data_IF_651832010210
#
_entry.id   IF_651832010210
#
_cell.length_a   1.000
_cell.length_b   1.000
_cell.length_c   1.000
_cell.angle_alpha   90.00
_cell.angle_beta   90.00
_cell.angle_gamma   90.00
#
_symmetry.space_group_name_H-M   'P 1'
#
loop_
_entity.id
_entity.type
_entity.pdbx_description
1 polymer ?
#
# COMPACT_ATOMS: atom_id res chain seq x y z
N UNK A 1 9.14 -67.61 -44.10
CA UNK A 1 9.21 -66.22 -43.87
C UNK A 1 8.11 -66.62 -42.23
N UNK A 2 9.14 -65.86 -41.43
CA UNK A 2 8.07 -65.17 -39.95
C UNK A 2 8.86 -64.32 -39.48
N UNK A 3 9.56 -63.07 -39.43
CA UNK A 3 10.23 -62.71 -38.47
C UNK A 3 9.26 -61.71 -37.71
N UNK A 4 9.24 -62.20 -36.26
CA UNK A 4 8.76 -60.97 -35.50
C UNK A 4 9.42 -60.57 -34.82
N UNK A 5 9.34 -59.62 -35.09
CA UNK A 5 9.45 -58.04 -34.10
C UNK A 5 9.23 -57.65 -33.36
N UNK A 6 10.15 -57.98 -32.23
CA UNK A 6 9.61 -57.54 -30.79
C UNK A 6 10.22 -56.28 -30.82
N UNK A 7 9.05 -55.30 -30.76
CA UNK A 7 9.07 -54.11 -30.45
C UNK A 7 9.59 -53.66 -28.54
N UNK A 8 10.28 -53.48 -28.41
CA UNK A 8 10.68 -52.89 -26.84
C UNK A 8 9.80 -51.67 -26.94
N UNK A 9 8.97 -51.26 -26.17
CA UNK A 9 8.42 -49.52 -25.86
C UNK A 9 8.96 -49.74 -24.61
N UNK A 10 10.00 -48.35 -24.89
CA UNK A 10 10.52 -47.55 -24.02
C UNK A 10 9.73 -47.26 -23.14
N UNK A 11 9.27 -47.05 -22.04
CA UNK A 11 7.84 -46.13 -21.43
C UNK A 11 8.91 -45.16 -20.39
N UNK A 12 8.95 -44.39 -21.75
CA UNK A 12 9.59 -42.87 -20.90
C UNK A 12 8.37 -42.46 -19.96
N UNK A 13 8.65 -42.92 -18.28
CA UNK A 13 8.50 -42.17 -17.31
C UNK A 13 8.57 -40.33 -17.25
N UNK A 14 7.74 -39.96 -17.52
CA UNK A 14 7.56 -38.25 -17.38
C UNK A 14 6.97 -38.29 -16.07
N UNK A 15 7.94 -38.03 -14.52
CA UNK A 15 8.15 -37.49 -13.97
C UNK A 15 7.65 -36.29 -13.98
N UNK A 16 6.30 -35.78 -14.00
CA UNK A 16 5.90 -34.24 -13.52
C UNK A 16 7.03 -34.21 -12.13
N UNK A 17 8.16 -33.66 -12.15
CA UNK A 17 7.99 -32.57 -11.27
C UNK A 17 7.38 -31.33 -11.32
N UNK A 18 6.80 -31.27 -9.99
CA UNK A 18 6.03 -30.52 -9.69
C UNK A 18 7.15 -29.18 -9.46
N UNK A 19 7.62 -28.88 -9.85
CA UNK A 19 8.55 -27.44 -9.41
C UNK A 19 7.75 -26.78 -8.62
N UNK A 20 7.61 -26.64 -7.21
CA UNK A 20 6.76 -25.43 -6.88
C UNK A 20 7.72 -24.11 -7.52
N UNK A 21 6.91 -23.16 -8.38
CA UNK A 21 7.36 -22.04 -8.50
C UNK A 21 7.51 -21.38 -7.56
N UNK A 22 8.66 -21.14 -6.77
CA UNK A 22 9.08 -20.01 -5.97
C UNK A 22 8.44 -18.93 -6.31
N UNK A 23 8.26 -18.15 -5.71
CA UNK A 23 7.63 -16.63 -6.02
C UNK A 23 8.79 -16.28 -6.73
N UNK A 24 8.99 -15.48 -7.56
CA UNK A 24 10.01 -14.60 -7.87
C UNK A 24 10.93 -13.88 -7.31
N UNK A 25 12.10 -13.93 -6.85
CA UNK A 25 12.29 -12.77 -5.87
C UNK A 25 12.24 -11.39 -6.36
N UNK A 26 11.67 -10.56 -6.10
CA UNK A 26 11.84 -9.18 -5.84
C UNK A 26 13.27 -8.91 -6.55
N UNK A 27 13.28 -7.54 -7.31
CA UNK A 27 14.18 -7.09 -7.57
C UNK A 27 13.92 -5.53 -8.54
N UNK A 28 15.39 -4.49 -8.45
CA UNK A 28 15.27 -3.48 -8.54
C UNK A 28 14.45 -3.39 -10.20
N UNK A 29 14.01 -2.33 -10.39
CA UNK A 29 12.75 -2.02 -11.48
C UNK A 29 11.96 -2.88 -11.30
N UNK A 30 11.45 -4.05 -10.66
CA UNK A 30 10.22 -4.90 -10.61
C UNK A 30 8.95 -3.59 -10.28
N UNK A 31 7.73 -3.29 -11.01
CA UNK A 31 6.89 -2.60 -10.70
C UNK A 31 5.75 -2.84 -9.47
N UNK A 32 5.37 -2.62 -8.31
CA UNK A 32 4.27 -2.52 -7.70
C UNK A 32 3.06 -2.38 -7.89
N UNK A 33 2.06 -2.98 -8.51
CA UNK A 33 0.73 -2.72 -8.55
C UNK A 33 -0.02 -2.47 -7.88
N UNK A 34 -0.77 -0.95 -7.85
CA UNK A 34 -1.67 -0.61 -6.30
C UNK A 34 -2.92 -1.82 -7.50
N UNK A 35 -3.84 -2.08 -6.64
CA UNK A 35 -4.89 -2.79 -6.88
C UNK A 35 -6.23 -2.08 -6.70
N UNK A 36 -6.66 -1.51 -8.42
CA UNK A 36 -7.71 -0.91 -8.24
C UNK A 36 -9.28 -1.28 -7.79
N UNK A 37 -9.16 -2.31 -7.22
CA UNK A 37 -10.44 -3.27 -6.95
C UNK A 37 -11.15 -2.20 -5.94
N UNK A 38 -11.18 -0.87 -5.46
CA UNK A 38 -11.43 -0.25 -4.61
C UNK A 38 -11.48 -1.05 -3.00
N UNK A 39 -11.02 0.05 -1.93
CA UNK A 39 -11.27 -0.33 -0.88
C UNK A 39 -12.73 -0.62 -0.23
N UNK A 40 -12.68 -1.78 0.06
CA UNK A 40 -14.00 -2.39 0.84
C UNK A 40 -14.12 -2.50 2.22
N UNK A 41 -15.28 -1.50 2.47
CA UNK A 41 -15.13 -1.30 4.35
C UNK A 41 -15.45 -2.75 4.81
N UNK A 42 -15.44 -3.70 5.52
CA UNK A 42 -15.65 -5.06 6.14
C UNK A 42 -16.36 -4.73 7.52
N UNK A 43 -16.18 -3.38 8.03
CA UNK A 43 -16.19 -3.68 9.63
C UNK A 43 -15.96 -1.87 9.85
N UNK A 44 -17.13 -1.86 11.10
CA UNK A 44 -17.25 -0.59 11.42
C UNK A 44 -17.47 -0.89 13.05
N UNK A 45 -16.78 0.47 13.67
CA UNK A 45 -17.12 0.83 15.23
C UNK A 45 -18.48 0.35 15.62
N UNK A 46 -19.32 0.48 15.37
CA UNK A 46 -20.79 0.59 15.70
C UNK A 46 -21.36 0.41 13.96
N UNK A 47 -22.80 -0.30 14.33
CA UNK A 47 -23.93 0.10 13.38
C UNK A 47 -23.16 -1.28 12.48
N UNK A 48 -23.76 -1.19 11.21
CA UNK A 48 -23.58 -1.97 10.08
C UNK A 48 -23.14 -1.27 8.71
N UNK A 49 -22.73 -2.14 7.70
CA UNK A 49 -22.40 -1.40 6.23
C UNK A 49 -23.40 -0.96 5.71
N UNK A 50 -23.44 -0.35 4.94
CA UNK A 50 -24.86 -0.18 4.02
C UNK A 50 -24.55 -0.60 2.63
N UNK A 51 -24.93 -1.96 2.26
CA UNK A 51 -24.78 -2.79 1.00
C UNK A 51 -24.50 -1.72 -0.45
N UNK A 52 -25.07 -0.60 -0.17
CA UNK A 52 -26.17 0.51 -1.82
C UNK A 52 -24.32 0.87 -1.79
N UNK A 53 -24.11 1.64 -0.56
CA UNK A 53 -22.80 2.74 -0.92
C UNK A 53 -21.59 1.89 -0.10
N UNK A 54 -21.28 0.98 0.94
CA UNK A 54 -20.36 0.08 1.37
C UNK A 54 -20.16 1.10 2.71
N UNK A 55 -20.98 2.39 2.82
CA UNK A 55 -20.05 3.04 3.87
C UNK A 55 -20.47 2.40 5.52
N UNK A 56 -19.87 2.62 6.49
CA UNK A 56 -20.60 2.82 7.76
C UNK A 56 -22.26 3.00 7.99
N UNK A 57 -23.05 2.69 8.60
CA UNK A 57 -24.16 3.13 8.77
C UNK A 57 -24.54 3.04 10.51
N UNK A 58 -25.33 4.59 10.89
CA UNK A 58 -25.84 4.23 12.55
C UNK A 58 -27.07 4.51 12.03
N UNK A 59 -27.90 4.29 12.94
CA UNK A 59 -29.39 4.29 12.55
C UNK A 59 -30.05 4.04 11.37
N UNK A 60 -29.67 3.43 10.54
CA UNK A 60 -29.80 3.49 8.94
C UNK A 60 -29.70 4.67 8.07
N UNK A 61 -28.80 5.48 8.50
CA UNK A 61 -28.47 6.55 7.45
C UNK A 61 -26.64 5.78 7.47
N UNK A 62 -25.94 6.61 5.95
CA UNK A 62 -24.88 6.59 6.34
C UNK A 62 -24.02 7.76 7.22
N UNK A 63 -23.09 7.30 8.38
CA UNK A 63 -22.59 8.21 9.21
C UNK A 63 -21.02 8.39 8.79
N UNK A 64 -20.49 9.40 8.00
CA UNK A 64 -19.45 9.67 7.65
C UNK A 64 -18.46 9.87 9.35
N UNK A 65 -19.16 9.94 10.55
CA UNK A 65 -18.94 10.03 11.72
C UNK A 65 -18.03 8.52 12.42
N UNK A 66 -18.55 8.00 11.47
CA UNK A 66 -17.94 6.38 12.68
C UNK A 66 -16.66 5.90 11.74
N UNK A 67 -16.23 5.68 13.04
CA UNK A 67 -14.76 4.90 12.61
C UNK A 67 -14.68 3.70 11.77
N UNK A 68 -14.19 3.65 10.63
CA UNK A 68 -13.90 1.71 9.69
C UNK A 68 -13.01 1.21 10.98
N UNK A 69 -13.48 0.43 11.41
CA UNK A 69 -12.95 -0.80 12.19
C UNK A 69 -11.96 -1.75 11.20
N UNK A 70 -12.11 -2.42 9.83
CA UNK A 70 -11.93 -3.17 8.89
C UNK A 70 -12.17 -2.89 7.58
N UNK A 71 -10.92 -2.67 6.41
CA UNK A 71 -11.24 -2.12 5.49
C UNK A 71 -9.85 -2.87 4.23
N UNK A 72 -10.53 -3.51 3.01
CA UNK A 72 -9.88 -4.36 2.44
C UNK A 72 -9.45 -3.54 1.05
N UNK A 73 -8.46 -4.23 0.50
CA UNK A 73 -7.95 -3.65 -0.79
C UNK A 73 -7.33 -1.82 -0.68
N UNK A 74 -6.68 -1.66 -1.58
CA UNK A 74 -6.20 -0.24 -1.81
C UNK A 74 -6.82 0.65 -1.30
N UNK A 75 -6.13 1.37 -0.30
CA UNK A 75 -6.82 2.74 0.38
C UNK A 75 -5.51 3.98 1.51
N UNK A 76 -5.75 4.94 1.05
CA UNK A 76 -4.47 5.73 2.20
C UNK A 76 -5.83 6.26 3.25
N UNK A 77 -5.50 6.43 4.34
CA UNK A 77 -6.41 7.32 5.53
C UNK A 77 -5.49 8.20 6.22
N UNK A 78 -6.33 9.71 5.91
CA UNK A 78 -6.10 10.51 7.17
C UNK A 78 -6.92 11.15 7.97
N UNK A 79 -6.26 11.27 9.34
CA UNK A 79 -7.31 12.01 10.24
C UNK A 79 -8.93 12.17 9.73
N UNK A 80 -9.21 10.71 9.78
CA UNK A 80 -10.96 10.94 9.99
C UNK A 80 -11.79 10.29 8.64
N UNK A 81 -10.59 9.91 7.70
CA UNK A 81 -11.12 9.75 6.60
C UNK A 81 -10.27 8.58 5.68
N UNK A 82 -10.72 7.80 4.56
CA UNK A 82 -10.08 6.85 3.86
C UNK A 82 -10.35 7.71 2.45
N UNK A 83 -9.24 7.27 1.51
CA UNK A 83 -9.29 7.68 0.09
C UNK A 83 -8.99 6.46 -0.63
N UNK A 84 -9.79 5.95 -1.73
CA UNK A 84 -9.18 4.83 -2.75
C UNK A 84 -8.23 5.35 -2.97
N UNK A 85 -7.68 4.23 -3.27
CA UNK A 85 -6.37 4.16 -4.50
C UNK A 85 -6.09 3.47 -5.78
N UNK A 86 -5.70 4.36 -6.90
CA UNK A 86 -5.75 3.57 -8.31
C UNK A 86 -4.32 4.01 -8.40
N UNK A 87 -4.27 2.96 -9.33
CA UNK A 87 -2.71 2.86 -9.94
C UNK A 87 -2.87 3.44 -10.71
N UNK A 88 -1.62 4.06 -11.28
CA UNK A 88 -1.19 5.01 -12.01
C UNK A 88 0.32 3.90 -12.96
N UNK A 89 1.33 4.55 -12.29
CA UNK A 89 2.24 3.78 -12.88
C UNK A 89 2.74 2.30 -11.63
N UNK A 90 1.97 2.64 -10.43
CA UNK A 90 2.89 1.58 -9.57
C UNK A 90 3.99 2.08 -8.84
N UNK A 91 4.22 1.31 -7.84
CA UNK A 91 5.83 1.76 -7.42
C UNK A 91 6.91 1.00 -7.71
N UNK A 92 8.13 1.95 -8.81
CA UNK A 92 8.90 1.49 -9.53
C UNK A 92 10.17 1.41 -7.92
N UNK A 93 10.60 0.22 -8.11
CA UNK A 93 11.28 -0.04 -7.25
C UNK A 93 13.00 0.19 -7.89
N UNK A 94 14.01 0.51 -6.70
CA UNK A 94 15.01 1.43 -7.42
C UNK A 94 15.04 2.84 -7.98
N UNK A 95 13.87 3.20 -8.04
CA UNK A 95 13.43 4.60 -8.97
C UNK A 95 12.83 5.61 -7.74
N UNK A 96 13.16 7.05 -8.15
CA UNK A 96 12.13 8.17 -7.53
C UNK A 96 11.40 8.48 -8.74
N UNK A 97 10.26 8.23 -7.69
CA UNK A 97 8.78 8.61 -8.43
C UNK A 97 8.56 9.97 -7.86
N UNK A 98 8.78 11.41 -8.33
CA UNK A 98 8.10 12.33 -7.87
C UNK A 98 6.88 13.10 -8.29
N UNK A 99 5.70 13.40 -7.83
CA UNK A 99 4.47 14.18 -8.13
C UNK A 99 4.30 15.64 -8.03
N UNK A 100 3.86 15.92 -8.66
CA UNK A 100 3.69 17.54 -9.06
C UNK A 100 2.21 17.57 -9.56
N UNK A 101 2.09 19.40 -9.19
CA UNK A 101 0.81 19.86 -9.95
C UNK A 101 -0.38 19.72 -8.64
N UNK A 102 -0.23 19.48 -7.22
CA UNK A 102 -1.06 19.75 -6.01
C UNK A 102 -1.51 20.50 -5.74
N UNK A 103 -3.12 21.09 -6.01
CA UNK A 103 -3.89 22.68 -5.62
C UNK A 103 -4.98 21.98 -4.49
N UNK A 104 -5.35 23.47 -4.67
CA UNK A 104 -6.84 23.37 -3.75
C UNK A 104 -7.91 23.04 -4.61
N UNK A 105 -9.10 22.39 -4.56
CA UNK A 105 -10.33 22.15 -5.37
C UNK A 105 -10.31 20.60 -5.71
N UNK A 106 -10.78 20.65 -7.17
CA UNK A 106 -10.95 19.12 -7.86
C UNK A 106 -10.06 19.12 -8.62
N UNK A 107 -9.85 18.02 -9.17
CA UNK A 107 -8.48 17.05 -10.11
C UNK A 107 -9.27 17.93 -11.39
N UNK A 108 -8.10 18.35 -12.11
CA UNK A 108 -8.65 19.51 -13.41
C UNK A 108 -7.05 19.27 -14.38
N UNK A 109 -6.58 17.76 -14.55
CA UNK A 109 -5.57 17.93 -15.74
C UNK A 109 -4.46 18.54 -15.28
N UNK A 110 -3.71 19.31 -14.28
CA UNK A 110 -2.28 20.08 -14.12
C UNK A 110 -1.74 19.38 -13.10
N UNK A 111 -2.35 18.18 -12.71
CA UNK A 111 -1.40 17.39 -11.46
C UNK A 111 -0.63 16.13 -12.63
N UNK A 112 0.46 15.91 -11.90
CA UNK A 112 2.18 14.76 -12.70
C UNK A 112 1.65 14.10 -11.56
N UNK A 113 0.73 12.83 -11.55
CA UNK A 113 0.81 11.79 -10.74
C UNK A 113 2.26 11.07 -11.30
N UNK A 114 2.98 10.55 -10.64
CA UNK A 114 3.22 9.20 -10.81
C UNK A 114 3.56 7.55 -10.15
N UNK A 115 2.63 7.59 -9.05
CA UNK A 115 2.44 6.26 -8.49
C UNK A 115 0.78 5.92 -8.56
N UNK A 116 0.36 6.76 -8.05
CA UNK A 116 -1.61 6.45 -8.46
C UNK A 116 -1.74 7.71 -8.95
N UNK A 117 -3.27 7.37 -9.52
CA UNK A 117 -4.36 8.58 -10.31
C UNK A 117 -4.48 9.57 -9.19
N UNK A 118 -4.65 10.81 -9.48
CA UNK A 118 -4.86 11.97 -8.23
C UNK A 118 -6.16 11.47 -7.50
N UNK A 119 -6.04 12.14 -6.20
CA UNK A 119 -7.40 12.09 -5.52
C UNK A 119 -7.23 12.94 -4.37
N UNK A 120 -8.66 13.31 -4.30
CA UNK A 120 -9.16 14.16 -3.43
C UNK A 120 -9.01 14.47 -1.60
N UNK A 121 -8.61 14.50 -0.64
CA UNK A 121 -8.30 15.04 0.27
C UNK A 121 -9.13 16.14 0.90
N UNK A 122 -9.76 16.66 1.55
CA UNK A 122 -10.12 17.98 2.35
C UNK A 122 -9.94 19.19 1.45
N UNK A 123 -10.62 19.04 0.48
CA UNK A 123 -10.47 19.81 -1.04
C UNK A 123 -9.82 20.32 -1.78
N UNK A 124 -8.46 19.49 -1.48
CA UNK A 124 -7.34 19.12 -2.09
C UNK A 124 -6.75 18.10 -2.70
N UNK A 125 -6.00 18.28 -4.03
CA UNK A 125 -5.40 17.29 -5.09
C UNK A 125 -4.45 16.60 -4.27
N UNK A 126 -4.22 15.50 -4.10
CA UNK A 126 -2.99 14.68 -3.42
C UNK A 126 -2.47 13.73 -4.16
N UNK A 127 -1.49 13.13 -4.14
CA UNK A 127 -0.60 12.06 -4.91
C UNK A 127 0.19 11.59 -4.28
N UNK A 128 0.37 10.11 -4.02
CA UNK A 128 1.66 9.27 -3.78
C UNK A 128 2.93 9.78 -4.19
N UNK A 129 4.05 9.82 -4.21
CA UNK A 129 5.47 10.03 -4.20
C UNK A 129 6.46 9.60 -3.72
N UNK A 130 7.65 9.14 -4.25
CA UNK A 130 9.03 8.52 -3.51
C UNK A 130 10.04 9.98 -3.51
N UNK A 131 10.73 10.53 -2.63
CA UNK A 131 11.67 11.42 -2.50
C UNK A 131 12.99 10.86 -2.68
N UNK A 132 13.02 9.83 -2.37
CA UNK A 132 14.31 8.59 -2.51
C UNK A 132 13.78 7.76 -3.57
N UNK A 133 14.64 6.62 -3.84
CA UNK A 133 14.73 5.57 -4.34
C UNK A 133 13.61 4.70 -3.18
N UNK A 134 12.48 3.41 -3.23
CA UNK A 134 12.10 3.20 -2.99
C UNK A 134 13.15 1.12 -3.13
N UNK A 135 14.09 1.30 -1.65
CA UNK A 135 15.34 -0.10 -2.18
C UNK A 135 14.16 -1.33 -1.52
N UNK A 136 15.11 -2.33 -1.79
CA UNK A 136 15.52 -3.86 -1.27
C UNK A 136 15.98 -3.87 0.04
N UNK A 137 15.37 -4.20 1.06
CA UNK A 137 16.21 -4.45 2.51
C UNK A 137 16.24 -5.93 2.27
N UNK A 138 15.03 -6.69 2.10
CA UNK A 138 15.17 -8.08 2.19
C UNK A 138 13.91 -8.52 1.36
N UNK A 139 14.11 -10.23 0.78
CA UNK A 139 12.65 -11.11 0.30
C UNK A 139 11.59 -10.27 0.65
N UNK A 140 11.30 -9.82 2.28
CA UNK A 140 10.13 -9.68 2.71
C UNK A 140 9.87 -7.96 3.32
N UNK A 141 10.57 -7.20 3.15
CA UNK A 141 11.13 -6.10 3.76
C UNK A 141 11.48 -4.93 2.52
N UNK A 142 10.94 -3.71 1.96
CA UNK A 142 11.51 -2.98 1.55
C UNK A 142 11.53 -1.07 2.12
N UNK A 143 12.78 -0.51 1.75
CA UNK A 143 13.05 0.80 2.71
C UNK A 143 11.92 1.93 1.58
N UNK A 144 10.86 2.44 2.26
CA UNK A 144 9.68 3.64 2.00
C UNK A 144 10.54 4.47 3.25
N UNK A 145 11.68 5.22 3.30
CA UNK A 145 11.95 6.49 3.89
C UNK A 145 11.89 7.54 3.02
N UNK A 146 11.78 7.56 1.76
CA UNK A 146 11.50 8.44 0.94
C UNK A 146 10.35 8.84 0.39
N UNK A 147 8.86 7.89 1.00
CA UNK A 147 7.67 7.61 0.89
C UNK A 147 7.25 8.93 1.15
N UNK A 148 5.92 9.39 0.47
CA UNK A 148 5.47 10.69 1.00
C UNK A 148 4.20 11.23 -0.21
N UNK A 149 3.63 12.33 0.29
CA UNK A 149 2.68 12.65 -0.67
C UNK A 149 3.00 14.01 -0.65
N UNK A 150 2.43 14.15 -2.21
CA UNK A 150 2.27 15.95 -2.23
C UNK A 150 0.80 16.11 -2.37
N UNK A 151 0.64 17.34 -1.56
CA UNK A 151 -0.99 17.40 -0.89
C UNK A 151 -0.74 18.90 -0.51
N UNK A 152 -2.01 19.88 -1.38
CA UNK A 152 -1.98 21.26 -1.20
C UNK A 152 -0.74 21.75 -1.30
N UNK A 153 0.13 21.53 -2.45
CA UNK A 153 1.45 21.72 -2.96
C UNK A 153 2.56 21.60 -1.87
N UNK A 154 2.22 21.31 -0.61
CA UNK A 154 3.55 20.85 0.00
C UNK A 154 3.76 19.01 -0.10
N UNK A 155 5.25 18.80 -0.12
CA UNK A 155 5.41 17.29 0.02
C UNK A 155 5.22 17.33 1.55
N UNK A 156 4.94 16.47 1.81
CA UNK A 156 4.25 15.65 3.17
C UNK A 156 4.98 13.72 2.95
N UNK A 157 6.35 14.18 3.77
CA UNK A 157 6.97 12.98 4.48
C UNK A 157 5.75 11.81 5.01
N UNK A 158 5.74 10.84 4.65
CA UNK A 158 5.65 9.58 5.20
C UNK A 158 6.65 8.58 5.89
N UNK A 159 7.42 8.30 4.98
CA UNK A 159 9.04 7.44 5.34
C UNK A 159 9.59 7.51 6.78
N UNK A 160 8.73 8.51 7.85
CA UNK A 160 9.89 8.99 8.52
C UNK A 160 9.19 8.84 10.30
N UNK A 161 9.59 7.93 11.11
CA UNK A 161 9.71 7.84 12.62
C UNK A 161 10.80 9.17 13.21
N UNK A 162 9.17 9.50 13.88
CA UNK A 162 9.91 10.82 15.08
C UNK A 162 10.24 10.00 16.00
N UNK A 163 11.27 10.55 16.26
CA UNK A 163 12.08 10.01 17.61
C UNK A 163 11.11 9.27 19.18
N UNK A 164 10.27 10.27 19.03
CA UNK A 164 9.51 10.61 19.98
C UNK A 164 8.10 10.75 19.63
N UNK A 165 7.17 9.74 19.24
CA UNK A 165 5.49 9.94 19.30
C UNK A 165 5.20 10.04 20.37
N UNK A 166 4.76 11.12 20.71
CA UNK A 166 3.90 11.77 22.28
C UNK A 166 2.68 10.65 21.96
N UNK A 167 2.03 9.93 20.88
CA UNK A 167 1.04 9.61 21.03
C UNK A 167 1.49 7.92 20.88
N UNK A 168 1.25 7.09 22.21
CA UNK A 168 0.96 5.51 21.84
C UNK A 168 -0.25 5.15 21.19
N UNK A 169 -0.12 4.97 19.43
CA UNK A 169 -1.49 5.11 18.88
C UNK A 169 -1.69 3.44 19.24
N UNK A 170 -1.60 2.76 19.53
CA UNK A 170 -1.79 1.64 19.50
C UNK A 170 -1.15 0.60 18.74
N UNK A 171 0.11 1.16 18.22
CA UNK A 171 0.98 0.27 17.44
C UNK A 171 1.10 0.72 15.78
N UNK A 172 0.01 1.87 15.69
CA UNK A 172 -0.36 2.69 14.76
C UNK A 172 1.04 3.48 13.54
N UNK A 173 2.55 3.61 14.02
CA UNK A 173 3.27 4.15 14.00
C UNK A 173 3.46 3.20 12.73
N UNK A 174 4.34 3.51 11.30
CA UNK A 174 5.40 2.85 10.77
C UNK A 174 6.52 2.91 11.53
N UNK A 175 6.75 2.85 13.30
CA UNK A 175 8.04 2.68 13.76
C UNK A 175 7.24 1.61 14.70
N UNK A 176 6.05 0.50 14.70
CA UNK A 176 5.97 -0.72 15.34
C UNK A 176 5.82 -1.69 14.99
N UNK A 177 7.33 -2.36 14.75
CA UNK A 177 7.49 -3.50 13.32
C UNK A 177 6.66 -4.80 13.95
N UNK A 178 6.22 -4.90 15.39
CA UNK A 178 5.89 -5.89 15.97
C UNK A 178 4.57 -6.11 16.38
N UNK A 179 4.32 -5.02 16.17
CA UNK A 179 2.59 -4.74 16.33
C UNK A 179 2.00 -4.54 17.48
N UNK A 180 2.73 -4.22 18.58
CA UNK A 180 2.50 -5.04 19.87
C UNK A 180 2.12 -3.72 21.04
N UNK A 181 2.01 -2.41 20.39
CA UNK A 181 1.40 -1.52 20.20
C UNK A 181 2.42 -0.36 21.26
N UNK A 182 3.76 -0.32 21.36
CA UNK A 182 4.98 0.21 21.37
C UNK A 182 5.81 0.50 20.00
N UNK A 183 6.44 1.42 19.97
CA UNK A 183 7.31 2.37 19.08
C UNK A 183 8.59 1.73 18.84
N UNK A 184 9.20 0.72 18.23
CA UNK A 184 9.97 0.66 17.93
C UNK A 184 11.38 1.52 17.91
N UNK A 185 12.20 1.70 18.58
CA UNK A 185 13.08 2.87 18.49
C UNK A 185 13.62 2.88 17.38
N UNK A 186 14.12 1.87 16.60
CA UNK A 186 15.32 0.96 15.73
C UNK A 186 14.42 1.06 14.16
N UNK A 187 13.37 1.51 13.22
CA UNK A 187 13.56 1.80 12.27
C UNK A 187 12.72 2.72 11.83
N UNK A 188 13.16 3.34 10.60
CA UNK A 188 11.94 4.21 9.87
C UNK A 188 11.93 3.83 8.68
N UNK A 189 10.66 4.30 8.51
CA UNK A 189 9.73 4.18 7.08
C UNK A 189 9.97 2.60 6.40
N UNK A 190 10.23 1.06 7.25
CA UNK A 190 10.16 -0.16 6.36
C UNK A 190 8.69 -0.36 6.38
N UNK A 191 8.48 -1.09 5.28
CA UNK A 191 7.22 -1.18 4.68
C UNK A 191 7.69 -3.24 4.80
N UNK A 192 6.30 -4.10 5.40
CA UNK A 192 6.89 -5.25 5.11
C UNK A 192 5.91 -5.79 3.46
N UNK A 193 6.39 -6.57 3.42
CA UNK A 193 5.73 -7.23 2.14
C UNK A 193 5.22 -8.79 2.66
N UNK A 194 3.84 -9.06 2.08
CA UNK A 194 3.67 -10.44 1.68
C UNK A 194 3.45 -10.78 0.71
N UNK A 195 4.23 -11.77 -0.23
CA UNK A 195 4.42 -12.63 -1.18
C UNK A 195 3.62 -13.83 -1.40
N UNK A 196 2.90 -13.46 -2.28
CA UNK A 196 1.72 -14.56 -2.49
C UNK A 196 1.69 -15.02 -3.90
N UNK A 197 2.70 -16.17 -4.55
CA UNK A 197 2.68 -16.54 -5.59
C UNK A 197 3.45 -15.62 -6.37
N UNK A 198 2.79 -14.67 -7.81
CA UNK A 198 3.59 -13.65 -7.85
C UNK A 198 2.51 -12.24 -8.04
N UNK A 199 1.75 -12.16 -6.56
CA UNK A 199 1.47 -11.00 -5.81
C UNK A 199 1.77 -10.48 -4.78
N UNK A 200 2.09 -9.51 -4.97
CA UNK A 200 2.25 -8.68 -3.51
C UNK A 200 1.77 -8.12 -2.61
N UNK A 201 1.44 -8.33 -1.67
CA UNK A 201 0.52 -7.21 -0.39
C UNK A 201 1.34 -6.18 0.13
N UNK A 202 1.89 -5.11 -0.12
CA UNK A 202 1.86 -3.98 0.44
C UNK A 202 0.78 -3.24 1.82
N UNK A 203 1.28 -3.59 3.21
CA UNK A 203 0.39 -3.00 4.21
C UNK A 203 1.76 -2.39 4.79
N UNK A 204 1.22 -0.46 4.59
CA UNK A 204 2.15 0.61 5.17
C UNK A 204 1.83 1.41 5.65
N UNK A 205 2.23 2.05 7.02
CA UNK A 205 1.56 2.24 7.25
C UNK A 205 2.72 3.47 8.17
N UNK A 206 1.97 4.90 8.32
CA UNK A 206 2.51 5.91 8.38
C UNK A 206 1.98 7.33 9.17
N UNK A 207 2.84 8.01 10.05
CA UNK A 207 1.93 9.19 10.78
C UNK A 207 3.10 10.40 10.13
N UNK A 208 2.29 11.23 9.54
CA UNK A 208 3.05 12.56 9.19
C UNK A 208 3.59 13.14 10.90
N UNK A 209 4.99 13.33 10.93
CA UNK A 209 5.57 13.94 12.06
C UNK A 209 4.99 15.13 12.46
N UNK A 210 5.09 15.38 13.62
CA UNK A 210 4.83 16.58 14.55
C UNK A 210 5.36 18.08 14.39
N UNK A 211 4.52 18.88 14.47
CA UNK A 211 4.95 20.08 13.80
C UNK A 211 5.49 20.61 11.79
N UNK A 212 4.78 19.23 11.34
CA UNK A 212 4.55 19.12 10.00
C UNK A 212 3.77 20.75 9.18
N UNK A 213 4.49 21.22 8.52
CA UNK A 213 3.88 22.66 7.96
C UNK A 213 2.72 22.59 7.33
N UNK A 214 1.84 21.14 7.39
CA UNK A 214 0.56 20.90 6.08
C UNK A 214 -0.40 20.85 7.52
N UNK A 215 0.28 20.90 8.82
CA UNK A 215 -1.37 20.76 9.33
C UNK A 215 -1.55 19.55 10.23
N UNK A 216 -1.06 18.46 9.29
CA UNK A 216 -1.75 17.20 9.77
C UNK A 216 -0.95 16.12 10.55
N UNK A 217 0.27 17.02 10.87
CA UNK A 217 1.18 16.31 11.99
C UNK A 217 0.80 16.12 13.09
N UNK A 218 0.66 14.49 13.87
CA UNK A 218 0.65 14.03 15.00
C UNK A 218 -0.04 12.58 15.07
#
# INVERSE_FOLDING_TARGET
>A
MKNSIITSAVAAILGTAVFNANASSIADADTLTINDGGSVITGCQAGSINPDTGNCRLDGTDDPRLNITEQTGSFFALAGGTTNLSNYEGIILGSTQRAFGSHPGVINSTESPSIDVPWVFASNTGMHQTTSPVTIISQTELDFTGWGVIWNGLSVPLGGCQTVDPANNNGFSGCDFDRDGIDDVVNTGIASISITGDTYVLDYLANVPTGDPSGTGG
#
